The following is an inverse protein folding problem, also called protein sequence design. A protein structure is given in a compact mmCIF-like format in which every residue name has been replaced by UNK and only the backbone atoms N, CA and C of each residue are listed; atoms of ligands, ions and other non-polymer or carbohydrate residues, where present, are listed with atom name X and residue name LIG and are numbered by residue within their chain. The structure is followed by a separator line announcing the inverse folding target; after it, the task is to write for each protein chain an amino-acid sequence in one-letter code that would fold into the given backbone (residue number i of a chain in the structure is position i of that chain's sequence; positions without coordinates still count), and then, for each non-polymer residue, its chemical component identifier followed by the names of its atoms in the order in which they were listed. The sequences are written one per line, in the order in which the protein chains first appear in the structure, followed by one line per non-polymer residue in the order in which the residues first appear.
data_IF_461705469905
#
_entry.id   IF_461705469905
#
_cell.length_a   1.000
_cell.length_b   1.000
_cell.length_c   1.000
_cell.angle_alpha   90.00
_cell.angle_beta   90.00
_cell.angle_gamma   90.00
#
_symmetry.space_group_name_H-M   'P 1'
#
loop_
_entity.id
_entity.type
_entity.pdbx_description
1 polymer ?
#
# COMPACT_ATOMS: atom_id res chain seq x y z
N UNK A 1 29.32 2.74 27.91
CA UNK A 1 27.89 3.51 27.00
C UNK A 1 27.42 2.90 25.69
N UNK A 2 25.95 2.35 26.60
CA UNK A 2 25.46 1.48 25.08
C UNK A 2 24.66 2.95 24.28
N UNK A 3 25.03 2.30 22.97
CA UNK A 3 24.33 2.88 21.31
C UNK A 3 22.59 2.17 21.56
N UNK A 4 21.60 3.35 22.07
CA UNK A 4 20.41 3.37 22.21
C UNK A 4 19.26 2.53 21.04
N UNK A 5 19.12 1.36 21.08
CA UNK A 5 17.95 0.90 20.58
C UNK A 5 16.48 1.10 20.67
N UNK A 6 15.96 2.07 19.00
CA UNK A 6 15.20 2.42 19.34
C UNK A 6 14.07 2.10 17.37
N UNK A 7 13.51 0.81 17.75
CA UNK A 7 12.35 0.65 16.64
C UNK A 7 12.80 0.67 15.11
N UNK A 8 12.47 -0.68 14.37
CA UNK A 8 11.31 -0.90 13.47
C UNK A 8 12.02 -1.90 13.05
N UNK A 9 10.76 -3.19 13.55
CA UNK A 9 10.50 -4.73 12.64
C UNK A 9 9.15 -5.08 13.14
N UNK A 10 8.08 -4.35 12.49
CA UNK A 10 6.66 -4.83 12.57
C UNK A 10 6.52 -5.75 11.80
N UNK A 11 6.79 -6.97 12.74
CA UNK A 11 6.06 -8.55 12.10
C UNK A 11 4.37 -8.30 11.57
N UNK A 12 4.72 -8.52 10.35
CA UNK A 12 3.50 -8.50 9.04
C UNK A 12 2.47 -9.55 9.47
N UNK A 13 1.53 -9.55 10.75
CA UNK A 13 0.71 -10.48 10.66
C UNK A 13 -0.58 -9.81 9.88
N UNK A 14 -0.58 -11.18 8.81
CA UNK A 14 -1.35 -11.72 7.71
C UNK A 14 -2.66 -12.34 8.78
N UNK A 15 -3.97 -11.87 9.16
CA UNK A 15 -5.03 -12.32 9.34
C UNK A 15 -5.42 -13.50 8.00
N UNK A 16 -5.19 -14.35 8.17
CA UNK A 16 -6.31 -15.47 7.22
C UNK A 16 -7.37 -15.82 7.90
N UNK A 17 -8.42 -15.58 7.98
CA UNK A 17 -9.69 -16.55 8.69
C UNK A 17 -10.59 -15.86 7.95
N UNK A 18 -11.06 -16.68 6.93
CA UNK A 18 -12.57 -16.89 7.21
C UNK A 18 -13.12 -17.88 5.99
N UNK A 19 -13.05 -19.24 6.23
CA UNK A 19 -13.51 -20.07 5.57
C UNK A 19 -14.41 -20.19 4.21
N UNK A 20 -13.66 -20.95 3.35
CA UNK A 20 -15.37 -21.64 2.40
C UNK A 20 -14.81 -23.02 2.04
N UNK A 21 -15.81 -24.00 2.09
CA UNK A 21 -15.24 -25.41 1.49
C UNK A 21 -15.14 -25.56 0.54
N UNK A 22 -14.35 -27.22 0.35
CA UNK A 22 -13.45 -26.87 -1.00
C UNK A 22 -14.73 -28.03 -2.45
N UNK A 23 -14.57 -27.78 -3.33
CA UNK A 23 -14.86 -28.79 -4.37
C UNK A 23 -15.81 -30.01 -4.40
N UNK A 24 -17.10 -29.90 -5.24
CA UNK A 24 -16.59 -30.34 -7.09
C UNK A 24 -18.22 -30.22 -8.01
N UNK A 25 -17.73 -29.48 -8.84
CA UNK A 25 -18.64 -30.50 -9.74
C UNK A 25 -18.93 -29.74 -10.64
N UNK A 26 -18.90 -29.64 -12.43
CA UNK A 26 -19.91 -29.66 -13.83
C UNK A 26 -19.71 -28.53 -13.66
N UNK A 27 -19.47 -27.67 -14.78
CA UNK A 27 -19.42 -28.38 -16.23
C UNK A 27 -20.32 -27.03 -17.32
N UNK A 28 -19.61 -27.22 -18.08
CA UNK A 28 -20.27 -25.85 -19.09
C UNK A 28 -21.20 -25.58 -19.12
N UNK A 29 -21.90 -24.94 -19.78
CA UNK A 29 -23.29 -24.59 -20.79
C UNK A 29 -22.82 -23.62 -21.90
N UNK A 30 -22.28 -24.13 -23.41
CA UNK A 30 -22.50 -23.14 -24.22
C UNK A 30 -23.59 -23.63 -25.09
N UNK A 31 -24.30 -22.70 -25.37
CA UNK A 31 -25.52 -22.66 -26.67
C UNK A 31 -24.44 -22.32 -27.74
N UNK A 32 -24.53 -23.60 -29.20
CA UNK A 32 -24.58 -23.36 -30.14
C UNK A 32 -25.88 -23.65 -31.31
N UNK A 33 -26.21 -23.03 -32.33
CA UNK A 33 -27.20 -23.14 -32.97
C UNK A 33 -27.81 -23.99 -33.58
N UNK A 34 -28.90 -23.89 -34.18
CA UNK A 34 -29.40 -25.05 -35.34
C UNK A 34 -30.12 -25.26 -35.25
N UNK A 35 -31.14 -24.82 -36.68
CA UNK A 35 -32.66 -25.50 -37.23
C UNK A 35 -32.69 -26.07 -38.45
N UNK A 36 -33.71 -26.58 -38.90
CA UNK A 36 -34.64 -27.35 -38.58
C UNK A 36 -34.77 -28.30 -40.01
N UNK A 37 -35.56 -29.58 -39.61
CA UNK A 37 -36.42 -30.01 -40.96
C UNK A 37 -36.99 -31.67 -40.11
N UNK A 38 -37.89 -32.11 -40.59
CA UNK A 38 -38.04 -33.31 -40.68
C UNK A 38 -38.90 -33.99 -42.03
N UNK A 39 -38.79 -34.79 -42.49
CA UNK A 39 -39.61 -35.42 -43.76
C UNK A 39 -40.74 -36.11 -43.69
N UNK A 40 -42.12 -36.22 -43.97
CA UNK A 40 -42.78 -37.47 -44.56
C UNK A 40 -42.65 -38.85 -43.47
N UNK A 41 -43.39 -40.30 -43.68
CA UNK A 41 -44.43 -40.08 -44.83
C UNK A 41 -45.63 -40.69 -43.75
N UNK A 42 -47.02 -40.81 -43.95
CA UNK A 42 -48.22 -41.32 -43.89
C UNK A 42 -48.44 -43.20 -43.71
N UNK A 43 -49.62 -43.42 -43.95
CA UNK A 43 -50.67 -43.14 -44.80
C UNK A 43 -51.83 -43.51 -43.78
N UNK A 44 -52.89 -43.60 -44.66
CA UNK A 44 -54.47 -43.66 -44.05
C UNK A 44 -54.88 -45.14 -43.84
N UNK A 45 -56.42 -44.57 -43.48
CA UNK A 45 -57.12 -45.61 -44.67
C UNK A 45 -58.94 -44.59 -44.85
N UNK A 46 -59.24 -44.56 -45.61
CA UNK A 46 -60.71 -44.02 -45.68
C UNK A 46 -61.80 -45.54 -45.43
N UNK A 47 -62.63 -44.63 -45.92
CA UNK A 47 -63.97 -45.63 -45.77
C UNK A 47 -65.17 -44.73 -46.68
N UNK A 48 -65.45 -45.35 -48.07
CA UNK A 48 -66.47 -45.10 -48.98
C UNK A 48 -67.77 -45.22 -48.44
N UNK A 49 -68.84 -44.73 -48.85
CA UNK A 49 -69.50 -44.09 -50.59
C UNK A 49 -70.55 -43.98 -50.39
N UNK A 50 -71.42 -43.34 -51.09
CA UNK A 50 -72.56 -43.43 -52.01
C UNK A 50 -73.41 -41.83 -51.99
N UNK A 51 -73.62 -41.60 -53.18
CA UNK A 51 -74.14 -40.56 -53.95
C UNK A 51 -75.84 -40.63 -54.13
N UNK A 52 -76.73 -40.12 -54.37
CA UNK A 52 -77.34 -38.66 -54.97
C UNK A 52 -78.53 -37.91 -54.13
N UNK A 53 -79.12 -37.30 -54.64
CA UNK A 53 -78.91 -35.83 -55.50
C UNK A 53 -79.42 -34.60 -55.29
N UNK A 54 -79.03 -33.74 -55.98
CA UNK A 54 -79.86 -32.63 -56.26
C UNK A 54 -79.31 -30.95 -56.51
N UNK A 55 -79.17 -30.33 -57.39
CA UNK A 55 -79.11 -29.07 -58.37
C UNK A 55 -79.31 -28.05 -57.07
N UNK A 56 -79.30 -26.47 -57.57
CA UNK A 56 -78.55 -26.11 -58.93
C UNK A 56 -77.28 -24.83 -57.80
N UNK A 57 -76.41 -24.73 -59.19
CA UNK A 57 -75.47 -23.66 -59.06
C UNK A 57 -76.51 -22.05 -58.72
N UNK A 58 -75.49 -21.52 -58.56
CA UNK A 58 -74.52 -20.39 -59.90
C UNK A 58 -73.21 -19.78 -59.21
N UNK A 59 -72.09 -19.96 -60.23
CA UNK A 59 -71.18 -18.84 -60.26
C UNK A 59 -70.22 -18.05 -59.20
N UNK A 60 -69.30 -17.84 -59.53
CA UNK A 60 -67.53 -18.55 -58.94
C UNK A 60 -66.94 -17.35 -58.09
N UNK A 61 -66.23 -17.57 -57.22
CA UNK A 61 -64.99 -16.39 -56.60
C UNK A 61 -64.31 -17.05 -56.34
N UNK A 62 -62.95 -17.64 -57.37
CA UNK A 62 -61.91 -16.80 -57.57
C UNK A 62 -61.17 -17.09 -56.19
N UNK A 63 -60.10 -18.08 -56.15
CA UNK A 63 -59.21 -17.91 -55.46
C UNK A 63 -57.77 -16.81 -55.62
N UNK A 64 -57.32 -16.54 -54.20
CA UNK A 64 -56.59 -15.49 -54.23
C UNK A 64 -56.34 -14.69 -52.75
N UNK A 65 -54.76 -14.87 -52.26
CA UNK A 65 -54.12 -13.72 -51.53
C UNK A 65 -54.91 -13.76 -50.07
N UNK A 66 -54.90 -13.98 -48.52
CA UNK A 66 -55.00 -14.02 -47.59
C UNK A 66 -53.25 -13.87 -46.69
N UNK A 67 -52.46 -14.09 -47.69
CA UNK A 67 -51.06 -14.63 -47.02
C UNK A 67 -49.99 -12.67 -46.95
N UNK A 68 -50.39 -11.90 -48.07
CA UNK A 68 -49.69 -10.78 -48.32
C UNK A 68 -49.47 -9.54 -47.82
N UNK A 69 -50.90 -9.37 -47.15
CA UNK A 69 -51.22 -7.84 -46.70
C UNK A 69 -50.78 -8.62 -44.61
N UNK A 70 -50.87 -9.10 -44.11
CA UNK A 70 -50.40 -9.93 -42.89
C UNK A 70 -49.39 -10.15 -42.66
N UNK A 71 -48.24 -10.20 -43.24
CA UNK A 71 -46.90 -9.76 -43.44
C UNK A 71 -46.59 -9.00 -43.68
N UNK A 72 -46.86 -8.31 -44.00
CA UNK A 72 -46.72 -6.47 -44.35
C UNK A 72 -46.61 -5.80 -43.34
N UNK A 73 -48.31 -5.89 -42.23
CA UNK A 73 -48.28 -5.47 -41.28
C UNK A 73 -47.67 -6.07 -40.23
N UNK A 74 -46.91 -7.21 -40.29
CA UNK A 74 -45.66 -7.72 -38.92
C UNK A 74 -44.37 -7.07 -39.35
N UNK A 75 -44.07 -6.74 -40.34
CA UNK A 75 -43.22 -5.81 -40.80
C UNK A 75 -42.97 -4.77 -40.35
N UNK A 76 -44.27 -4.21 -40.67
CA UNK A 76 -43.99 -2.54 -40.09
C UNK A 76 -44.47 -2.92 -38.81
N UNK A 77 -44.89 -3.34 -38.17
CA UNK A 77 -45.17 -3.68 -36.06
C UNK A 77 -43.82 -3.73 -35.79
N UNK A 78 -42.60 -4.67 -36.49
CA UNK A 78 -41.75 -5.17 -35.93
C UNK A 78 -40.83 -3.73 -36.02
N UNK A 79 -40.94 -2.99 -37.16
CA UNK A 79 -39.47 -2.25 -37.56
C UNK A 79 -40.21 -1.21 -36.20
N UNK A 80 -40.95 -0.96 -36.34
CA UNK A 80 -41.87 0.02 -35.24
C UNK A 80 -41.42 -0.23 -33.55
N UNK A 81 -40.98 -1.83 -33.20
CA UNK A 81 -41.04 -2.16 -32.14
C UNK A 81 -39.27 -1.94 -32.05
N UNK A 82 -38.23 -1.97 -33.08
CA UNK A 82 -37.31 -2.28 -33.29
C UNK A 82 -36.38 -0.14 -33.20
N UNK A 83 -37.56 0.51 -33.67
CA UNK A 83 -37.64 1.58 -33.51
C UNK A 83 -37.38 2.12 -32.12
N UNK A 84 -38.42 1.28 -31.68
CA UNK A 84 -38.95 2.35 -30.24
C UNK A 84 -37.82 1.65 -29.04
N UNK A 85 -37.28 0.09 -29.42
CA UNK A 85 -36.25 -0.12 -28.77
C UNK A 85 -35.46 0.70 -27.79
N UNK A 86 -34.50 0.73 -30.31
CA UNK A 86 -33.39 2.26 -30.06
C UNK A 86 -33.67 3.49 -29.51
N UNK A 87 -34.89 3.72 -29.50
CA UNK A 87 -35.09 5.59 -28.86
C UNK A 87 -35.40 4.92 -27.29
N UNK A 88 -35.90 4.04 -26.76
CA UNK A 88 -35.55 3.51 -25.42
C UNK A 88 -34.21 3.24 -24.87
N UNK A 89 -33.56 2.97 -25.84
CA UNK A 89 -32.21 2.00 -25.27
C UNK A 89 -31.22 3.91 -25.46
N UNK A 90 -31.06 4.47 -26.73
CA UNK A 90 -30.46 6.19 -26.72
C UNK A 90 -31.29 6.77 -25.30
N UNK A 91 -32.58 6.90 -24.70
CA UNK A 91 -32.42 7.49 -23.13
C UNK A 91 -31.64 7.06 -22.11
N UNK A 92 -31.53 5.47 -22.28
CA UNK A 92 -31.03 5.44 -21.18
C UNK A 92 -29.87 5.75 -21.18
N UNK A 93 -28.82 5.52 -22.59
CA UNK A 93 -27.40 5.83 -22.63
C UNK A 93 -27.33 7.18 -22.30
N UNK A 94 -28.12 8.33 -22.61
CA UNK A 94 -28.56 9.79 -22.03
C UNK A 94 -28.20 9.77 -20.44
N UNK A 95 -29.42 9.17 -20.11
CA UNK A 95 -29.65 9.15 -18.04
C UNK A 95 -28.16 8.81 -18.08
N UNK A 96 -27.95 7.50 -18.65
CA UNK A 96 -26.40 6.93 -17.64
C UNK A 96 -25.29 8.13 -18.06
N UNK A 97 -25.34 8.45 -19.20
CA UNK A 97 -24.11 9.59 -19.65
C UNK A 97 -24.02 10.77 -18.42
N UNK A 98 -25.83 11.47 -18.50
CA UNK A 98 -25.99 12.72 -17.18
C UNK A 98 -25.04 12.11 -16.05
N UNK A 99 -25.47 11.03 -15.41
CA UNK A 99 -24.94 10.56 -14.42
C UNK A 99 -23.37 10.63 -13.80
N UNK A 100 -22.85 10.02 -15.19
CA UNK A 100 -21.46 9.54 -15.15
C UNK A 100 -20.53 10.84 -15.31
N UNK A 101 -21.44 11.90 -16.06
CA UNK A 101 -20.58 13.22 -16.16
C UNK A 101 -20.36 14.12 -14.68
N UNK A 102 -21.52 14.01 -14.15
CA UNK A 102 -21.72 14.41 -12.43
C UNK A 102 -20.56 13.94 -12.00
N UNK A 103 -20.26 12.68 -11.88
CA UNK A 103 -19.15 11.69 -10.91
C UNK A 103 -17.92 12.01 -11.54
N UNK A 104 -17.81 12.40 -12.86
CA UNK A 104 -16.40 12.89 -13.52
C UNK A 104 -16.06 14.35 -13.14
N UNK A 105 -16.62 15.16 -12.81
CA UNK A 105 -16.54 16.65 -12.32
C UNK A 105 -16.12 16.31 -11.55
N UNK A 106 -16.11 16.12 -10.35
CA UNK A 106 -16.22 15.55 -9.06
C UNK A 106 -14.33 15.07 -8.65
N UNK A 107 -14.46 13.60 -9.48
CA UNK A 107 -13.31 12.74 -9.61
C UNK A 107 -11.94 13.74 -10.39
N UNK A 108 -12.26 15.22 -11.22
CA UNK A 108 -11.28 15.46 -11.69
C UNK A 108 -10.67 16.79 -10.63
N UNK A 109 -11.62 17.49 -9.91
CA UNK A 109 -11.66 17.99 -8.91
C UNK A 109 -10.68 17.50 -7.83
N UNK A 110 -11.21 15.97 -7.35
CA UNK A 110 -10.63 15.44 -6.01
C UNK A 110 -9.13 15.66 -6.90
N UNK A 111 -8.83 15.35 -7.75
CA UNK A 111 -7.49 14.85 -8.55
C UNK A 111 -6.79 16.00 -8.64
N UNK A 112 -7.43 17.03 -9.01
CA UNK A 112 -6.64 18.65 -8.85
C UNK A 112 -5.99 18.59 -7.77
N UNK A 113 -7.09 18.74 -6.76
CA UNK A 113 -6.70 19.29 -5.45
C UNK A 113 -5.51 17.89 -4.74
N UNK A 114 -5.64 16.69 -5.42
CA UNK A 114 -4.79 16.12 -4.71
C UNK A 114 -3.45 15.88 -5.19
N UNK A 115 -3.07 16.53 -6.77
CA UNK A 115 -2.02 16.27 -7.17
C UNK A 115 -1.05 17.77 -6.49
N UNK A 116 -2.10 18.84 -6.52
CA UNK A 116 -1.86 20.59 -5.53
C UNK A 116 -1.66 20.17 -4.41
N UNK A 117 -1.53 19.59 -3.66
CA UNK A 117 -1.69 19.25 -1.93
C UNK A 117 -0.64 18.29 -2.27
N UNK A 118 -0.13 17.44 -3.15
CA UNK A 118 1.06 16.43 -3.21
C UNK A 118 1.76 17.36 -3.06
N UNK A 119 1.66 18.11 -4.45
CA UNK A 119 3.23 18.98 -4.88
C UNK A 119 3.44 20.10 -3.72
N UNK A 120 2.37 20.50 -3.10
CA UNK A 120 2.73 21.28 -1.62
C UNK A 120 3.53 20.55 -0.37
N UNK A 121 2.66 19.53 -0.44
CA UNK A 121 4.02 19.09 0.84
C UNK A 121 5.37 17.88 -0.23
N UNK A 122 5.65 17.65 -0.99
CA UNK A 122 6.72 17.55 -1.47
C UNK A 122 7.61 18.79 -1.68
N UNK A 123 6.74 20.20 -2.04
CA UNK A 123 8.04 21.11 -1.69
C UNK A 123 8.50 21.21 -0.30
N UNK A 124 7.39 21.25 0.67
CA UNK A 124 7.86 21.52 1.74
C UNK A 124 8.95 20.67 2.37
N UNK A 125 8.54 19.54 2.19
CA UNK A 125 9.52 17.68 2.60
C UNK A 125 10.96 18.33 2.11
N UNK A 126 11.26 18.95 0.84
CA UNK A 126 12.43 18.98 0.15
C UNK A 126 13.31 19.99 0.46
N UNK A 127 12.46 21.16 1.66
CA UNK A 127 12.96 22.60 1.66
C UNK A 127 13.37 21.93 3.70
N UNK A 128 12.33 21.39 4.01
CA UNK A 128 12.92 20.50 5.21
C UNK A 128 14.08 19.78 5.23
N UNK A 129 14.15 18.94 4.29
CA UNK A 129 15.17 18.35 3.64
C UNK A 129 16.62 18.88 3.33
N UNK A 130 16.40 20.11 2.83
CA UNK A 130 17.94 20.95 2.59
C UNK A 130 18.16 21.75 3.64
N UNK A 131 17.30 22.11 4.39
CA UNK A 131 17.62 22.33 5.78
C UNK A 131 18.42 21.74 6.72
N UNK A 132 17.77 20.60 7.48
CA UNK A 132 18.17 19.35 7.46
C UNK A 132 19.50 18.91 7.35
N UNK A 133 20.01 18.96 6.09
CA UNK A 133 21.43 18.23 5.21
C UNK A 133 22.31 19.71 5.75
N UNK A 134 21.89 20.90 5.42
CA UNK A 134 22.66 22.30 5.75
C UNK A 134 23.13 22.31 7.32
N UNK A 135 21.67 21.93 8.09
CA UNK A 135 22.91 21.85 9.90
C UNK A 135 23.60 20.65 10.06
N UNK A 136 23.56 19.28 9.44
CA UNK A 136 24.35 18.24 9.05
C UNK A 136 25.55 18.51 9.09
N UNK A 137 25.68 19.59 7.88
CA UNK A 137 27.16 19.71 7.36
C UNK A 137 27.97 20.46 8.19
N UNK A 138 27.09 21.81 8.91
CA UNK A 138 27.43 22.59 9.97
C UNK A 138 27.84 21.92 10.98
N UNK A 139 27.10 21.13 11.67
CA UNK A 139 27.59 20.48 12.89
C UNK A 139 28.76 19.46 12.60
N UNK A 140 28.88 18.70 11.68
CA UNK A 140 29.98 17.82 11.08
C UNK A 140 31.71 19.04 10.83
N UNK A 141 31.33 20.49 10.25
CA UNK A 141 32.32 20.73 10.45
C UNK A 141 32.72 21.37 11.44
N UNK A 142 32.08 21.64 12.00
CA UNK A 142 32.31 22.39 13.68
C UNK A 142 32.82 21.48 14.15
N UNK A 143 31.95 20.00 14.57
CA UNK A 143 33.05 18.74 15.12
C UNK A 143 34.51 18.72 14.49
N UNK A 144 34.43 18.85 13.17
CA UNK A 144 36.29 18.45 13.07
C UNK A 144 37.15 19.65 13.32
N UNK A 145 36.53 20.91 13.39
CA UNK A 145 37.80 21.72 13.99
C UNK A 145 37.78 21.60 15.93
N UNK A 146 36.72 21.17 16.51
CA UNK A 146 36.73 20.72 17.83
C UNK A 146 37.46 19.71 18.02
N UNK A 147 37.85 18.90 17.20
CA UNK A 147 38.77 17.29 17.22
C UNK A 147 39.76 17.76 17.31
N UNK A 148 41.03 18.65 16.22
CA UNK A 148 41.93 19.10 16.04
C UNK A 148 42.26 19.40 17.77
N UNK A 149 41.98 20.57 18.52
CA UNK A 149 41.78 20.95 19.17
C UNK A 149 41.29 20.02 20.56
N UNK A 150 41.20 19.13 20.68
CA UNK A 150 40.74 18.05 21.65
C UNK A 150 42.16 17.36 21.76
N UNK A 151 42.26 16.82 20.34
CA UNK A 151 43.68 15.96 20.64
C UNK A 151 44.88 16.80 20.75
N UNK A 152 44.80 18.03 20.80
CA UNK A 152 45.85 19.07 20.97
C UNK A 152 45.61 18.85 22.81
N UNK A 153 44.52 19.43 23.15
CA UNK A 153 44.79 19.46 24.37
C UNK A 153 44.74 17.93 25.41
N UNK A 154 44.52 16.76 25.08
CA UNK A 154 44.57 15.93 25.20
C UNK A 154 46.37 15.45 25.60
N UNK A 155 47.07 16.01 24.31
CA UNK A 155 48.75 15.88 24.55
C UNK A 155 49.36 16.76 25.39
N UNK A 156 48.79 17.78 25.43
CA UNK A 156 49.18 18.71 26.42
C UNK A 156 48.86 18.30 28.26
N UNK A 157 47.77 17.86 28.18
CA UNK A 157 47.20 17.38 29.65
C UNK A 157 48.13 15.64 29.91
N UNK A 158 48.14 15.16 29.36
CA UNK A 158 49.25 14.14 28.99
C UNK A 158 50.88 14.56 29.40
N UNK A 159 51.16 15.20 29.01
CA UNK A 159 52.30 16.06 29.62
C UNK A 159 52.36 17.25 30.61
N UNK A 160 51.08 17.81 31.22
CA UNK A 160 51.15 18.63 32.06
C UNK A 160 50.45 17.82 33.89
N UNK A 161 50.19 16.74 33.56
CA UNK A 161 49.53 15.81 35.08
C UNK A 161 50.69 16.69 35.97
N UNK A 162 51.05 17.74 36.35
CA UNK A 162 51.52 18.14 37.37
C UNK A 162 50.83 17.74 39.13
N UNK A 163 51.28 17.12 39.79
CA UNK A 163 51.02 16.85 40.97
C UNK A 163 50.86 17.82 41.78
N UNK A 164 49.57 17.98 41.74
CA UNK A 164 49.04 19.33 43.36
C UNK A 164 50.32 19.80 44.26
N UNK A 165 50.32 20.70 44.44
CA UNK A 165 51.63 21.46 45.38
C UNK A 165 51.37 20.44 46.03
N UNK A 166 52.82 19.91 46.55
CA UNK A 166 53.79 19.19 47.87
C UNK A 166 53.28 17.85 47.84
N UNK A 167 52.83 17.64 46.46
CA UNK A 167 52.64 15.95 45.71
C UNK A 167 53.98 15.74 45.05
N UNK A 168 54.66 14.49 44.77
CA UNK A 168 55.70 13.85 44.68
C UNK A 168 55.03 13.02 42.78
N UNK A 169 55.55 13.05 42.03
CA UNK A 169 55.02 12.26 40.44
C UNK A 169 56.03 11.44 40.62
N UNK A 170 55.56 10.49 40.21
CA UNK A 170 56.32 9.35 39.79
C UNK A 170 55.26 8.47 39.24
N UNK A 171 55.97 8.20 37.47
CA UNK A 171 55.23 7.40 36.40
C UNK A 171 53.35 8.24 36.03
N UNK A 172 53.03 7.89 36.36
CA UNK A 172 51.63 8.29 35.93
C UNK A 172 50.49 8.63 37.27
N UNK A 173 51.19 8.51 38.40
CA UNK A 173 50.74 8.79 39.86
C UNK A 173 51.47 10.09 40.59
N UNK A 174 50.55 10.04 41.63
CA UNK A 174 51.05 11.38 42.64
C UNK A 174 51.03 10.85 44.08
N UNK A 175 52.20 11.04 44.50
CA UNK A 175 51.96 10.66 45.85
C UNK A 175 52.01 11.79 46.61
N UNK A 176 51.55 11.29 47.93
CA UNK A 176 51.57 12.64 49.09
C UNK A 176 52.42 11.84 49.98
N UNK A 177 53.15 12.15 50.81
CA UNK A 177 53.96 11.74 52.16
C UNK A 177 53.78 12.21 53.54
N UNK A 178 52.80 11.58 54.14
CA UNK A 178 52.60 12.08 55.71
C UNK A 178 53.85 11.47 56.72
N UNK A 179 54.15 12.82 57.51
CA UNK A 179 55.23 12.68 58.34
C UNK A 179 54.33 12.35 59.90
N UNK A 180 53.04 11.92 59.94
CA UNK A 180 52.62 11.31 61.26
C UNK A 180 52.77 9.69 61.09
N UNK A 181 52.81 9.27 62.28
CA UNK A 181 52.96 7.32 62.16
C UNK A 181 51.35 7.09 62.91
N UNK A 182 50.79 6.98 61.69
CA UNK A 182 48.87 6.30 62.13
C UNK A 182 48.89 4.69 62.32
N UNK A 183 48.21 4.28 62.10
CA UNK A 183 47.70 3.22 62.12
C UNK A 183 47.00 2.92 60.93
N UNK A 184 47.27 1.54 60.62
CA UNK A 184 47.06 1.58 58.90
C UNK A 184 45.28 1.91 58.81
N UNK A 185 44.40 1.83 58.94
CA UNK A 185 43.42 1.96 59.20
C UNK A 185 43.14 3.55 59.03
N UNK A 186 43.63 4.29 60.20
CA UNK A 186 43.78 5.86 60.50
C UNK A 186 44.65 6.25 58.71
N UNK A 187 45.43 5.91 58.77
CA UNK A 187 45.83 5.82 57.23
C UNK A 187 45.33 5.73 56.41
N UNK A 188 44.46 4.95 55.84
CA UNK A 188 43.41 5.06 54.58
C UNK A 188 43.15 5.63 54.70
N UNK A 189 41.83 5.97 55.59
CA UNK A 189 40.91 6.94 55.85
C UNK A 189 41.49 8.67 55.50
N UNK A 190 42.66 8.59 56.49
CA UNK A 190 43.48 10.46 55.68
C UNK A 190 43.89 10.45 54.15
N UNK A 191 44.38 9.18 53.94
CA UNK A 191 44.42 9.51 52.76
C UNK A 191 43.39 9.47 51.74
N UNK A 192 41.97 9.15 51.88
CA UNK A 192 40.96 9.42 51.85
C UNK A 192 40.11 10.65 51.81
N UNK A 193 40.46 11.37 52.82
CA UNK A 193 39.78 12.43 53.08
C UNK A 193 40.85 13.17 52.70
N UNK A 194 41.72 12.99 51.52
CA UNK A 194 42.88 13.78 50.89
C UNK A 194 42.31 13.69 49.24
N UNK A 195 40.66 12.90 48.91
CA UNK A 195 40.73 12.12 47.70
C UNK A 195 41.40 11.20 47.12
N UNK A 196 42.26 11.00 47.83
CA UNK A 196 43.41 9.72 47.28
C UNK A 196 43.23 8.78 47.69
N UNK A 197 44.01 7.66 47.78
CA UNK A 197 44.23 6.42 48.08
C UNK A 197 45.81 5.37 48.77
N UNK A 198 45.78 4.76 50.21
CA UNK A 198 47.06 4.38 50.45
C UNK A 198 48.06 3.58 49.30
N UNK A 199 49.21 4.26 49.33
CA UNK A 199 50.15 3.51 48.03
C UNK A 199 49.75 2.67 48.34
N UNK A 200 49.44 1.50 46.93
CA UNK A 200 50.28 0.28 46.44
C UNK A 200 51.06 0.13 45.48
N UNK A 201 52.39 -0.50 45.83
CA UNK A 201 53.53 -0.83 44.85
C UNK A 201 53.20 -1.41 44.10
N UNK A 202 53.14 -1.43 42.66
CA UNK A 202 52.95 -2.32 42.10
C UNK A 202 54.13 -3.06 41.42
N UNK A 203 55.42 -2.28 41.17
CA UNK A 203 56.33 -2.84 40.16
C UNK A 203 57.65 -2.26 41.10
N UNK A 204 58.71 -2.91 41.19
CA UNK A 204 60.31 -2.80 41.36
C UNK A 204 61.00 -1.43 41.45
N UNK A 205 60.31 -0.58 40.64
CA UNK A 205 61.21 0.55 40.87
C UNK A 205 60.24 1.87 41.53
N UNK A 206 59.17 1.33 41.77
CA UNK A 206 58.30 2.56 42.45
C UNK A 206 58.68 1.77 44.08
N UNK A 207 59.20 0.98 44.59
CA UNK A 207 59.71 0.97 45.74
C UNK A 207 60.79 1.14 46.55
#
# INVERSE_FOLDING_TARGET
ASPDSFEDDYDDVSLAESERDPRTKAGTVYTLAGSPNPSRAGPSPCTSAAAFPGKPEPEPRSSRDWGRGRAGAAVAALSVLLGLSLVAGALLVAVAVGKHREIMAELKLLKSNCSENQDSVWRELAAAQRQRTRLRVWIQRHFQEFEEVAALLCRTLEGSRRCSAGWQSFGKSCYSFSWESLSWGDARDACSDLGSHLVVVSSEGEQ
#
